data_IF_826706557058
#
_entry.id   IF_826706557058
#
_cell.length_a   1.000
_cell.length_b   1.000
_cell.length_c   1.000
_cell.angle_alpha   90.00
_cell.angle_beta   90.00
_cell.angle_gamma   90.00
#
_symmetry.space_group_name_H-M   'P 1'
#
loop_
_entity.id
_entity.type
_entity.pdbx_description
1 polymer ?
#
# COMPACT_ATOMS: atom_id res chain seq x y z
N UNK A 1 29.23 -26.20 -4.68
CA UNK A 1 29.65 -24.72 -4.44
C UNK A 1 28.56 -23.62 -4.40
N UNK A 2 27.06 -24.55 -5.77
CA UNK A 2 25.94 -23.19 -5.41
C UNK A 2 25.16 -23.44 -3.91
N UNK A 3 24.97 -23.88 -3.60
CA UNK A 3 24.59 -23.91 -2.03
C UNK A 3 24.83 -22.60 -1.51
N UNK A 4 26.32 -22.61 -1.36
CA UNK A 4 26.99 -21.60 -0.51
C UNK A 4 26.89 -20.01 -0.93
N UNK A 5 26.57 -19.98 -2.87
CA UNK A 5 26.56 -18.95 -3.18
C UNK A 5 25.25 -18.19 -3.34
N UNK A 6 24.26 -19.09 -2.77
CA UNK A 6 22.55 -19.21 -2.74
C UNK A 6 22.13 -18.52 -1.51
N UNK A 7 23.24 -19.00 -0.50
CA UNK A 7 23.09 -18.75 1.19
C UNK A 7 23.83 -17.55 1.18
N UNK A 8 25.07 -16.85 1.09
CA UNK A 8 25.77 -15.90 1.29
C UNK A 8 25.52 -14.85 0.55
N UNK A 9 25.05 -14.69 -0.56
CA UNK A 9 25.15 -14.02 -1.69
C UNK A 9 23.85 -12.89 -1.57
N UNK A 10 23.65 -12.25 0.17
CA UNK A 10 23.34 -11.66 0.55
C UNK A 10 23.17 -10.13 0.57
N UNK A 11 24.60 -9.55 -0.40
CA UNK A 11 25.18 -8.35 -0.30
C UNK A 11 25.10 -8.09 -1.73
N UNK A 12 24.12 -6.65 -2.46
CA UNK A 12 23.99 -6.32 -3.98
C UNK A 12 25.64 -5.95 -4.62
N UNK A 13 26.61 -6.26 -3.66
CA UNK A 13 28.44 -6.06 -3.83
C UNK A 13 29.13 -7.09 -4.88
N UNK A 14 28.32 -8.43 -4.35
CA UNK A 14 28.97 -9.45 -5.13
C UNK A 14 29.11 -9.46 -6.84
N UNK A 15 28.00 -8.76 -7.45
CA UNK A 15 27.60 -8.67 -8.81
C UNK A 15 28.34 -7.96 -9.50
N UNK A 16 29.39 -7.03 -9.14
CA UNK A 16 30.39 -5.71 -9.99
C UNK A 16 31.55 -5.94 -10.46
N UNK A 17 32.39 -6.91 -9.80
CA UNK A 17 33.37 -7.24 -10.93
C UNK A 17 33.80 -8.67 -11.47
N UNK A 18 33.51 -7.66 -12.49
CA UNK A 18 34.21 -8.39 -14.23
C UNK A 18 35.34 -9.43 -14.07
N UNK A 19 35.81 -9.19 -12.43
CA UNK A 19 37.57 -9.87 -12.28
C UNK A 19 37.59 -10.50 -11.48
N UNK A 20 36.45 -11.62 -10.49
CA UNK A 20 36.86 -12.42 -10.13
C UNK A 20 35.99 -14.20 -10.75
N UNK A 21 37.47 -14.68 -10.89
CA UNK A 21 37.42 -16.19 -11.40
C UNK A 21 36.44 -17.01 -10.87
N UNK A 22 35.83 -16.78 -9.74
CA UNK A 22 35.49 -17.37 -8.63
C UNK A 22 34.56 -16.61 -7.91
N UNK A 23 33.36 -16.81 -7.69
CA UNK A 23 32.25 -16.13 -7.00
C UNK A 23 32.05 -16.25 -5.73
N UNK A 24 32.45 -17.44 -5.36
CA UNK A 24 32.52 -17.94 -3.90
C UNK A 24 33.94 -17.10 -3.23
N UNK A 25 34.78 -17.21 -3.84
CA UNK A 25 35.97 -16.00 -3.45
C UNK A 25 35.58 -14.69 -3.02
N UNK A 26 35.16 -14.13 -4.19
CA UNK A 26 34.06 -12.54 -3.81
C UNK A 26 33.55 -12.31 -2.48
N UNK A 27 32.82 -13.49 -2.66
CA UNK A 27 31.90 -13.54 -1.44
C UNK A 27 32.31 -13.65 -0.34
N UNK A 28 33.74 -14.20 0.22
CA UNK A 28 34.70 -14.52 1.03
C UNK A 28 35.15 -13.10 1.00
N UNK A 29 36.14 -13.19 0.42
CA UNK A 29 36.60 -11.20 0.40
C UNK A 29 35.87 -10.12 1.20
N UNK A 30 34.32 -10.18 0.91
CA UNK A 30 33.51 -9.23 1.38
C UNK A 30 33.52 -9.50 2.40
N UNK A 31 33.59 -10.36 3.22
CA UNK A 31 33.48 -10.84 4.33
C UNK A 31 35.01 -11.28 5.49
N UNK A 32 35.31 -10.28 4.57
CA UNK A 32 36.77 -9.83 5.24
C UNK A 32 37.54 -11.36 5.76
N UNK A 33 37.45 -12.23 5.09
CA UNK A 33 37.76 -13.41 5.24
C UNK A 33 39.42 -14.15 4.75
N UNK A 34 40.17 -14.20 5.03
CA UNK A 34 41.35 -14.75 4.70
C UNK A 34 41.58 -15.70 3.94
N UNK A 35 42.36 -15.52 2.87
CA UNK A 35 42.68 -17.44 2.20
C UNK A 35 43.20 -18.47 2.79
N UNK A 36 44.16 -17.94 4.03
CA UNK A 36 44.42 -18.93 5.27
C UNK A 36 43.24 -19.66 5.79
N UNK A 37 41.98 -19.27 5.58
CA UNK A 37 40.99 -19.66 6.59
C UNK A 37 40.44 -20.85 5.68
N UNK A 38 40.04 -20.54 4.41
CA UNK A 38 39.42 -21.16 3.39
C UNK A 38 40.44 -21.97 2.62
N UNK A 39 39.67 -23.01 1.22
CA UNK A 39 40.15 -23.95 0.62
C UNK A 39 38.96 -24.40 -0.05
N UNK A 40 39.12 -24.17 -1.19
CA UNK A 40 37.82 -24.83 -2.65
C UNK A 40 38.61 -25.87 -3.33
N UNK A 41 37.51 -26.66 -3.33
CA UNK A 41 37.39 -28.13 -4.15
C UNK A 41 36.69 -27.37 -5.50
N UNK A 42 36.59 -28.89 -5.89
CA UNK A 42 35.68 -28.64 -7.35
C UNK A 42 34.09 -28.16 -6.96
N UNK A 43 33.76 -29.25 -5.62
CA UNK A 43 32.42 -29.04 -5.51
C UNK A 43 31.95 -28.60 -4.17
N UNK A 44 33.20 -28.60 -3.37
CA UNK A 44 33.15 -27.97 -1.99
C UNK A 44 33.79 -26.96 -1.70
N UNK A 45 32.99 -26.07 -0.71
CA UNK A 45 33.90 -25.38 0.18
C UNK A 45 34.46 -25.65 1.48
N UNK A 46 35.52 -25.89 1.71
CA UNK A 46 35.99 -26.21 3.07
C UNK A 46 36.98 -24.89 3.82
N UNK A 47 36.00 -24.71 5.08
CA UNK A 47 36.40 -23.57 6.17
C UNK A 47 37.11 -24.46 7.27
N UNK A 48 38.12 -23.31 7.79
CA UNK A 48 38.17 -23.47 9.15
C UNK A 48 37.31 -23.36 10.28
N UNK A 49 37.28 -24.43 11.70
CA UNK A 49 36.42 -24.01 12.67
C UNK A 49 36.06 -22.90 12.78
N UNK A 50 34.66 -22.42 13.09
CA UNK A 50 34.38 -21.45 13.85
C UNK A 50 33.72 -20.27 12.98
N UNK A 51 34.55 -19.61 11.35
CA UNK A 51 34.96 -19.16 10.41
C UNK A 51 33.02 -19.64 9.96
N UNK A 52 32.45 -20.36 10.05
CA UNK A 52 31.11 -20.40 9.13
C UNK A 52 30.19 -19.66 10.66
N UNK A 53 30.33 -19.56 12.36
CA UNK A 53 29.45 -19.16 12.45
C UNK A 53 29.37 -17.75 12.69
N UNK A 54 30.82 -17.05 12.13
CA UNK A 54 30.96 -15.67 11.77
C UNK A 54 30.18 -15.25 10.70
N UNK A 55 30.45 -15.67 9.29
CA UNK A 55 29.82 -15.88 8.76
C UNK A 55 28.06 -15.82 8.72
N UNK A 56 27.78 -16.46 9.55
CA UNK A 56 26.37 -16.63 9.34
C UNK A 56 25.55 -15.38 10.39
N UNK A 57 26.65 -14.66 11.11
CA UNK A 57 26.44 -13.81 12.15
C UNK A 57 26.45 -12.41 11.46
N UNK A 58 27.77 -12.21 10.48
CA UNK A 58 27.27 -11.45 9.42
C UNK A 58 25.60 -10.93 8.55
N UNK A 59 26.41 -12.59 7.82
CA UNK A 59 24.74 -12.53 6.88
C UNK A 59 23.35 -11.81 8.01
N UNK A 60 23.18 -12.61 8.99
CA UNK A 60 22.11 -12.49 9.62
C UNK A 60 21.90 -11.23 10.17
N UNK A 61 23.15 -9.82 10.29
CA UNK A 61 22.74 -8.72 10.42
C UNK A 61 22.62 -7.91 9.21
N UNK A 62 22.98 -8.12 8.16
CA UNK A 62 23.00 -7.52 6.81
C UNK A 62 21.41 -8.27 6.34
N UNK A 63 20.74 -8.90 6.56
CA UNK A 63 19.35 -9.59 6.09
C UNK A 63 18.45 -8.68 7.60
N UNK A 64 19.14 -8.30 9.01
CA UNK A 64 18.21 -7.72 9.31
C UNK A 64 18.39 -6.19 9.29
N UNK A 65 18.79 -5.72 8.71
CA UNK A 65 18.79 -4.26 7.90
C UNK A 65 17.83 -4.59 6.94
N UNK A 66 18.08 -5.21 6.26
CA UNK A 66 17.06 -5.28 5.24
C UNK A 66 15.91 -5.56 5.14
N UNK A 67 15.63 -6.22 6.35
CA UNK A 67 13.88 -7.02 6.86
C UNK A 67 13.77 -5.46 7.17
N UNK A 68 14.50 -4.54 8.34
CA UNK A 68 13.97 -3.39 8.89
C UNK A 68 13.62 -2.42 8.24
N UNK A 69 14.52 -2.27 6.49
CA UNK A 69 14.38 -1.32 5.90
C UNK A 69 12.59 -1.94 5.05
N UNK A 70 12.47 -2.86 4.82
CA UNK A 70 11.49 -3.64 4.02
C UNK A 70 10.25 -3.22 5.09
N UNK A 71 10.48 -3.62 6.62
CA UNK A 71 9.24 -3.30 7.37
C UNK A 71 8.96 -1.63 7.36
N UNK A 72 10.11 -0.87 7.34
CA UNK A 72 9.92 0.80 7.90
C UNK A 72 8.96 0.80 6.20
N UNK A 73 9.26 0.61 5.51
CA UNK A 73 8.70 0.82 4.17
C UNK A 73 7.15 0.43 4.38
N UNK A 74 6.68 -0.63 4.48
CA UNK A 74 5.27 -1.44 4.26
C UNK A 74 4.97 -0.41 5.37
N UNK A 75 5.25 -0.31 6.66
CA UNK A 75 4.39 0.73 7.64
C UNK A 75 4.23 1.90 7.45
N UNK A 76 5.02 2.51 6.27
CA UNK A 76 5.05 3.99 5.87
C UNK A 76 3.53 3.67 5.23
N UNK A 77 3.69 3.10 3.66
CA UNK A 77 2.11 2.53 2.89
C UNK A 77 1.14 2.57 3.84
N UNK A 78 1.27 1.45 5.03
CA UNK A 78 0.13 1.59 5.65
C UNK A 78 -0.81 2.17 6.44
N UNK A 79 0.21 3.52 6.62
CA UNK A 79 0.09 4.41 7.45
C UNK A 79 -0.38 5.43 6.54
N UNK A 80 0.25 5.50 5.41
CA UNK A 80 -0.25 7.13 4.50
C UNK A 80 -1.68 6.67 3.97
N UNK A 81 -2.24 5.23 3.99
CA UNK A 81 -3.87 4.72 3.58
C UNK A 81 -4.43 5.27 4.75
N UNK A 82 -4.16 5.23 5.74
CA UNK A 82 -4.60 5.26 7.25
C UNK A 82 -5.10 7.08 7.36
N UNK A 83 -3.86 7.59 6.67
CA UNK A 83 -4.00 8.60 7.11
C UNK A 83 -4.90 10.14 5.65
N UNK A 84 -5.15 9.30 4.80
CA UNK A 84 -6.06 9.92 3.68
C UNK A 84 -7.48 9.46 4.44
N UNK A 85 -8.29 8.53 5.08
CA UNK A 85 -9.01 8.16 5.13
C UNK A 85 -9.12 9.24 6.67
N UNK A 86 -8.64 9.34 7.33
CA UNK A 86 -8.43 10.39 8.48
C UNK A 86 -8.70 11.93 7.94
N UNK A 87 -7.65 11.91 6.60
CA UNK A 87 -7.99 13.60 6.45
C UNK A 87 -9.46 13.43 6.00
N UNK A 88 -9.97 12.71 4.67
CA UNK A 88 -11.25 12.37 4.22
C UNK A 88 -12.36 12.71 5.36
N UNK A 89 -12.30 12.03 6.60
CA UNK A 89 -13.36 12.41 7.95
C UNK A 89 -12.92 13.62 8.46
N UNK A 90 -11.64 13.87 8.48
CA UNK A 90 -11.41 15.44 9.40
C UNK A 90 -12.66 16.44 8.57
N UNK A 91 -12.16 16.57 7.25
CA UNK A 91 -12.78 17.54 6.35
C UNK A 91 -14.28 17.21 6.25
N UNK A 92 -14.68 16.13 6.03
CA UNK A 92 -16.47 16.03 6.74
C UNK A 92 -17.10 16.58 7.55
N UNK A 93 -16.19 16.06 8.64
CA UNK A 93 -16.67 17.08 10.04
C UNK A 93 -16.47 18.29 10.20
N UNK A 94 -15.69 19.10 9.48
CA UNK A 94 -15.31 20.44 9.38
C UNK A 94 -16.31 20.82 8.95
N UNK A 95 -16.92 20.53 7.93
CA UNK A 95 -18.03 20.57 6.59
C UNK A 95 -19.35 20.50 7.27
N UNK A 96 -19.60 19.82 8.02
CA UNK A 96 -20.69 19.66 8.96
C UNK A 96 -20.65 20.46 9.79
N UNK A 97 -19.50 20.69 10.95
CA UNK A 97 -19.86 21.76 11.80
C UNK A 97 -20.06 22.97 11.14
N UNK A 98 -19.29 23.39 10.32
CA UNK A 98 -19.51 24.56 9.67
C UNK A 98 -21.12 25.02 9.15
N UNK A 99 -21.59 24.17 8.47
CA UNK A 99 -22.91 23.96 8.42
C UNK A 99 -23.72 24.41 9.18
N UNK A 100 -23.60 23.35 10.35
CA UNK A 100 -24.05 23.65 11.88
C UNK A 100 -24.30 25.54 12.50
N UNK A 101 -22.63 26.00 12.53
CA UNK A 101 -22.96 26.92 12.94
C UNK A 101 -23.35 28.01 12.19
N UNK A 102 -23.43 27.92 10.75
CA UNK A 102 -24.33 29.26 9.76
C UNK A 102 -25.92 28.94 10.22
N UNK A 103 -26.45 27.68 10.22
CA UNK A 103 -27.41 27.16 10.63
C UNK A 103 -28.32 27.83 11.66
N UNK A 104 -27.26 27.52 12.56
CA UNK A 104 -27.35 28.04 13.89
C UNK A 104 -27.49 29.81 14.05
N UNK A 105 -26.82 30.58 13.01
CA UNK A 105 -27.00 31.92 13.02
C UNK A 105 -28.40 32.32 12.39
N UNK A 106 -28.77 31.49 11.16
CA UNK A 106 -30.19 32.00 10.25
C UNK A 106 -31.35 31.28 10.90
N UNK A 107 -31.39 30.58 11.14
CA UNK A 107 -32.17 29.78 12.32
C UNK A 107 -33.42 30.21 12.93
N UNK A 108 -32.81 31.65 13.46
CA UNK A 108 -34.37 32.40 14.22
C UNK A 108 -34.32 33.79 13.42
N UNK A 109 -34.29 33.69 12.52
CA UNK A 109 -34.33 34.88 11.37
C UNK A 109 -35.77 34.83 10.44
N UNK A 110 -36.51 35.78 11.15
CA UNK A 110 -37.66 36.34 10.26
C UNK A 110 -38.00 35.61 8.83
N UNK A 111 -37.03 35.94 8.07
CA UNK A 111 -36.93 36.03 6.49
C UNK A 111 -36.64 34.58 6.25
N UNK A 112 -35.65 33.84 7.06
CA UNK A 112 -35.42 32.58 6.65
C UNK A 112 -36.75 31.69 7.28
N UNK A 113 -37.38 32.21 8.38
CA UNK A 113 -38.65 31.18 8.74
C UNK A 113 -39.88 30.76 7.40
N UNK A 114 -39.63 32.37 6.89
CA UNK A 114 -40.51 32.62 5.89
C UNK A 114 -40.27 32.05 4.07
N UNK A 115 -39.04 32.14 4.32
CA UNK A 115 -38.67 30.93 3.08
C UNK A 115 -38.54 29.33 3.41
N UNK A 116 -38.56 29.51 4.65
CA UNK A 116 -38.35 27.65 4.75
C UNK A 116 -39.58 26.98 4.90
N UNK A 117 -40.81 27.94 4.96
CA UNK A 117 -42.11 27.68 4.83
C UNK A 117 -42.95 27.49 3.39
N UNK A 118 -42.49 28.81 2.76
CA UNK A 118 -42.95 28.82 1.31
C UNK A 118 -42.24 28.16 0.45
N UNK A 119 -40.77 28.15 0.53
CA UNK A 119 -40.30 27.30 -0.59
C UNK A 119 -40.77 25.79 -1.01
N UNK A 120 -41.52 24.82 0.02
CA UNK A 120 -42.44 23.93 -0.05
C UNK A 120 -43.28 23.93 -0.92
N UNK A 121 -44.12 25.03 -0.77
CA UNK A 121 -45.37 25.54 -1.64
C UNK A 121 -44.98 25.80 -3.04
N UNK A 122 -43.71 26.24 -3.79
CA UNK A 122 -43.73 26.32 -4.71
C UNK A 122 -43.00 24.83 -5.00
N UNK A 123 -43.50 24.04 -5.33
CA UNK A 123 -43.71 21.76 -6.19
C UNK A 123 -43.37 22.41 -7.14
N UNK A 124 -43.38 22.89 -8.24
CA UNK A 124 -43.17 23.15 -9.70
C UNK A 124 -41.75 22.26 -10.15
N UNK A 125 -40.75 22.47 -9.39
CA UNK A 125 -39.20 22.03 -9.62
C UNK A 125 -39.00 20.61 -8.92
N UNK A 126 -39.59 20.40 -7.87
CA UNK A 126 -39.43 18.94 -7.39
C UNK A 126 -40.10 17.96 -8.14
N UNK A 127 -41.06 18.07 -8.88
CA UNK A 127 -41.75 16.62 -9.44
C UNK A 127 -40.78 16.78 -10.70
N UNK A 128 -39.88 17.44 -11.04
CA UNK A 128 -39.28 17.50 -12.99
C UNK A 128 -37.85 16.63 -11.83
N UNK A 129 -37.50 17.33 -10.49
CA UNK A 129 -36.38 16.26 -10.06
C UNK A 129 -36.33 14.93 -9.43
N UNK A 130 -37.77 15.08 -8.96
CA UNK A 130 -38.26 13.60 -8.77
C UNK A 130 -38.36 12.67 -9.85
N UNK A 131 -39.27 13.01 -10.71
CA UNK A 131 -39.24 12.21 -12.01
C UNK A 131 -38.11 12.13 -12.70
N UNK A 132 -36.91 12.82 -12.70
CA UNK A 132 -35.56 12.73 -13.90
C UNK A 132 -35.39 11.68 -12.82
N UNK A 133 -35.22 11.33 -11.32
CA UNK A 133 -34.66 10.54 -10.12
C UNK A 133 -35.10 8.88 -10.38
N UNK A 134 -36.47 8.58 -10.58
CA UNK A 134 -37.52 7.94 -10.89
C UNK A 134 -37.14 7.24 -12.61
N UNK A 135 -36.86 8.13 -13.65
CA UNK A 135 -37.12 8.01 -14.94
C UNK A 135 -35.35 6.98 -14.88
N UNK A 136 -34.53 7.53 -14.11
CA UNK A 136 -33.17 7.14 -14.39
C UNK A 136 -33.28 5.90 -13.31
N UNK A 137 -33.79 5.33 -12.49
CA UNK A 137 -33.83 4.49 -11.81
C UNK A 137 -34.50 3.55 -12.45
N UNK A 138 -35.41 3.80 -13.19
CA UNK A 138 -36.33 2.99 -14.50
C UNK A 138 -35.29 2.37 -15.19
N UNK A 139 -34.32 3.25 -16.12
CA UNK A 139 -33.42 2.77 -17.19
C UNK A 139 -32.32 1.88 -16.37
N UNK A 140 -32.18 2.20 -15.08
CA UNK A 140 -31.19 1.10 -14.34
C UNK A 140 -31.77 0.06 -14.52
N UNK A 141 -32.99 -0.23 -13.78
CA UNK A 141 -33.40 -1.28 -13.43
C UNK A 141 -33.91 -2.09 -14.54
N UNK A 142 -34.51 -1.34 -15.86
CA UNK A 142 -34.39 -2.35 -17.28
C UNK A 142 -32.72 -2.75 -17.72
N UNK A 143 -32.06 -2.34 -17.82
CA UNK A 143 -30.49 -2.56 -18.19
C UNK A 143 -30.24 -3.50 -16.84
N UNK A 144 -30.98 -3.64 -16.02
CA UNK A 144 -30.52 -4.95 -14.89
C UNK A 144 -31.18 -6.06 -15.41
N UNK A 145 -32.65 -5.92 -15.78
CA UNK A 145 -33.26 -7.02 -16.24
C UNK A 145 -32.92 -7.66 -17.34
N UNK A 146 -32.34 -6.70 -18.65
CA UNK A 146 -31.95 -7.73 -19.63
C UNK A 146 -30.98 -7.81 -19.58
N UNK A 147 -29.73 -7.82 -19.03
CA UNK A 147 -28.84 -8.38 -18.64
C UNK A 147 -28.90 -9.93 -18.35
N UNK A 148 -30.09 -10.01 -16.87
CA UNK A 148 -30.47 -11.35 -16.50
C UNK A 148 -31.36 -12.29 -17.48
N UNK A 149 -31.73 -11.53 -18.57
CA UNK A 149 -32.56 -12.44 -19.88
C UNK A 149 -31.27 -13.08 -20.26
N UNK A 150 -30.18 -12.19 -20.59
CA UNK A 150 -29.35 -12.63 -21.27
C UNK A 150 -27.86 -13.88 -21.24
N UNK A 151 -28.13 -13.47 -19.61
CA UNK A 151 -27.53 -14.67 -19.09
C UNK A 151 -28.43 -15.73 -18.98
N UNK A 152 -29.40 -15.70 -18.39
CA UNK A 152 -31.00 -16.73 -18.98
C UNK A 152 -30.84 -17.71 -19.64
N UNK A 153 -30.71 -17.07 -20.70
CA UNK A 153 -30.64 -17.27 -22.76
C UNK A 153 -29.88 -18.10 -22.76
N UNK A 154 -28.65 -17.72 -21.99
CA UNK A 154 -27.36 -18.50 -22.86
C UNK A 154 -27.62 -19.48 -21.63
#
# INVERSE_FOLDING_TARGET
IDSFQRQYKVSRIVCDDEQCDNVVESILKFYDVDRSQFRLGLNQVFLRHGLLNLMEKKRNNELATLFERLQARCRSVMARKRFEELRVRDLAIRCVQKNIRAYFSVRNWHWWKLFTKLKPLLNVNRIEDELKSKTKDLELLVCKVDRLVEENAK
#
